data_IF_172584557770
#
_entry.id   IF_172584557770
#
_cell.length_a   1.000
_cell.length_b   1.000
_cell.length_c   1.000
_cell.angle_alpha   90.00
_cell.angle_beta   90.00
_cell.angle_gamma   90.00
#
_symmetry.space_group_name_H-M   'P 1'
#
loop_
_entity.id
_entity.type
_entity.pdbx_description
1 polymer ?
#
# COMPACT_ATOMS: atom_id res chain seq x y z
N UNK A 1 8.71 -0.51 3.56
CA UNK A 1 7.70 0.82 2.99
C UNK A 1 6.10 0.11 2.73
N UNK A 2 5.09 1.22 2.85
CA UNK A 2 3.39 1.19 3.16
C UNK A 2 3.41 2.26 2.11
N UNK A 3 1.89 2.03 1.86
CA UNK A 3 1.00 2.57 0.67
C UNK A 3 0.28 3.71 1.77
N UNK A 4 0.66 3.86 3.17
CA UNK A 4 0.36 5.02 3.71
C UNK A 4 1.39 6.11 3.39
N UNK A 5 0.98 7.16 2.87
CA UNK A 5 1.99 8.20 2.67
C UNK A 5 1.28 9.49 4.01
N UNK A 6 1.98 9.68 4.88
CA UNK A 6 1.65 10.52 5.96
C UNK A 6 2.48 11.75 6.16
N UNK A 7 1.29 13.13 6.57
CA UNK A 7 1.86 14.12 5.91
C UNK A 7 1.52 14.74 7.92
N UNK A 8 2.93 15.77 8.26
CA UNK A 8 2.42 16.46 8.98
C UNK A 8 2.28 17.44 9.01
N UNK A 9 1.23 18.45 9.37
CA UNK A 9 1.03 19.86 9.13
C UNK A 9 0.59 20.72 10.13
N UNK A 10 1.30 21.56 10.60
CA UNK A 10 1.48 22.18 11.59
C UNK A 10 0.90 24.12 11.20
N UNK A 11 0.25 24.32 12.00
CA UNK A 11 -0.62 25.74 11.29
C UNK A 11 -1.57 26.20 12.49
N UNK A 12 -1.19 27.38 13.08
CA UNK A 12 -2.51 28.40 13.58
C UNK A 12 -3.79 28.11 13.02
N UNK A 13 -3.65 28.46 12.12
CA UNK A 13 -5.01 28.90 11.01
C UNK A 13 -5.56 27.51 10.31
N UNK A 14 -5.19 26.38 11.16
CA UNK A 14 -6.00 25.18 11.02
C UNK A 14 -7.29 25.24 10.39
N UNK A 15 -8.31 25.39 11.73
CA UNK A 15 -9.47 25.60 10.90
C UNK A 15 -10.00 26.34 9.59
N UNK A 16 -9.04 27.12 8.97
CA UNK A 16 -9.34 27.99 8.06
C UNK A 16 -9.16 27.30 6.89
N UNK A 17 -7.60 26.31 6.90
CA UNK A 17 -7.64 25.60 5.86
C UNK A 17 -8.65 24.20 5.86
N UNK A 18 -9.27 24.08 6.96
CA UNK A 18 -10.49 22.85 7.04
C UNK A 18 -11.74 23.15 6.19
N UNK A 19 -12.07 24.84 6.58
CA UNK A 19 -13.21 25.61 6.08
C UNK A 19 -12.59 25.41 4.62
N UNK A 20 -11.32 25.71 3.75
CA UNK A 20 -11.44 25.93 2.42
C UNK A 20 -11.10 24.48 1.61
N UNK A 21 -11.43 23.09 2.66
CA UNK A 21 -10.96 21.58 2.13
C UNK A 21 -9.80 21.90 1.68
N UNK A 22 -8.90 22.42 1.84
CA UNK A 22 -7.43 22.28 1.62
C UNK A 22 -6.33 21.12 1.81
N UNK A 23 -6.77 20.27 3.60
CA UNK A 23 -6.50 19.16 3.42
C UNK A 23 -7.38 17.73 2.64
N UNK A 24 -8.66 17.72 2.17
CA UNK A 24 -9.40 17.31 1.39
C UNK A 24 -8.78 17.49 -0.09
N UNK A 25 -8.26 18.52 -0.95
CA UNK A 25 -7.78 18.55 -2.20
C UNK A 25 -6.08 17.66 -2.12
N UNK A 26 -5.29 18.00 -1.09
CA UNK A 26 -4.20 17.46 -1.12
C UNK A 26 -4.50 15.68 -0.49
N UNK A 27 -5.26 14.97 0.21
CA UNK A 27 -5.46 14.02 -0.02
C UNK A 27 -6.07 13.42 -1.08
N UNK A 28 -7.14 14.11 -1.51
CA UNK A 28 -7.61 13.69 -3.37
C UNK A 28 -6.15 13.55 -3.94
N UNK A 29 -5.33 14.82 -4.22
CA UNK A 29 -4.06 14.71 -5.18
C UNK A 29 -3.03 13.16 -4.59
N UNK A 30 -3.28 13.27 -3.31
CA UNK A 30 -2.38 11.97 -3.07
C UNK A 30 -2.63 10.87 -3.26
N UNK A 31 -4.17 10.92 -3.37
CA UNK A 31 -5.09 8.93 -3.90
C UNK A 31 -4.93 9.00 -5.08
N UNK A 32 -4.78 10.01 -5.61
CA UNK A 32 -4.79 10.19 -7.11
C UNK A 32 -3.66 9.48 -8.22
N UNK A 33 -2.40 10.17 -6.66
CA UNK A 33 -1.08 9.13 -6.93
C UNK A 33 -1.00 7.96 -6.68
N UNK A 34 -2.01 6.91 -6.18
CA UNK A 34 -2.09 5.35 -5.25
C UNK A 34 -1.22 5.40 -4.27
N UNK A 35 -1.49 6.04 -3.30
CA UNK A 35 -1.55 6.47 -1.53
C UNK A 35 -2.51 6.39 -1.11
N UNK A 36 -2.04 6.33 0.18
CA UNK A 36 -3.39 6.26 1.45
C UNK A 36 -2.72 7.54 2.33
N UNK A 37 -3.70 8.88 1.83
CA UNK A 37 -2.86 9.88 2.49
C UNK A 37 -3.51 9.19 3.83
N UNK A 38 -2.67 10.22 4.64
CA UNK A 38 -3.00 10.65 6.12
C UNK A 38 -2.33 11.61 6.94
N UNK A 39 -3.13 12.69 6.76
CA UNK A 39 -2.59 14.28 7.71
C UNK A 39 -2.76 14.27 9.02
N UNK A 40 -2.11 14.17 9.56
CA UNK A 40 -1.76 14.67 11.23
C UNK A 40 -1.81 16.16 11.08
N UNK A 41 -2.96 17.38 11.11
CA UNK A 41 -3.16 18.56 11.37
C UNK A 41 -3.44 19.24 12.73
N UNK A 42 -2.04 20.29 13.26
CA UNK A 42 -1.66 20.70 14.81
C UNK A 42 -2.06 22.22 14.68
N UNK A 43 -2.84 22.63 15.61
CA UNK A 43 -2.87 24.11 15.45
C UNK A 43 -1.62 25.18 16.70
N UNK A 44 -1.01 23.76 16.96
CA UNK A 44 -0.24 24.36 18.04
C UNK A 44 1.74 23.36 18.25
N UNK A 45 2.61 24.01 18.40
CA UNK A 45 3.74 23.16 18.10
C UNK A 45 3.81 22.23 19.56
N UNK A 46 3.22 22.44 20.44
CA UNK A 46 3.28 21.44 22.12
C UNK A 46 2.77 19.84 21.66
N UNK A 47 1.94 20.28 21.01
CA UNK A 47 1.16 19.12 20.73
C UNK A 47 1.68 18.22 19.54
N UNK A 48 1.78 18.67 18.38
CA UNK A 48 2.79 18.29 17.46
C UNK A 48 4.13 17.81 17.90
N UNK A 49 4.76 18.14 18.25
CA UNK A 49 6.13 17.61 19.53
C UNK A 49 5.80 16.51 19.99
N UNK A 50 4.55 15.97 21.03
CA UNK A 50 4.92 15.29 21.30
C UNK A 50 3.89 13.97 20.37
N UNK A 51 3.45 14.31 19.70
CA UNK A 51 2.15 13.01 18.89
C UNK A 51 3.78 12.96 17.64
N UNK A 52 4.49 13.57 17.09
CA UNK A 52 5.20 13.37 15.91
C UNK A 52 5.94 12.09 16.06
N UNK A 53 6.70 12.01 17.17
CA UNK A 53 7.42 10.54 17.31
C UNK A 53 6.87 9.40 17.31
N UNK A 54 5.60 9.37 17.67
CA UNK A 54 4.55 7.71 17.02
C UNK A 54 4.42 7.59 15.71
N UNK A 55 4.99 8.36 15.15
CA UNK A 55 4.76 7.87 13.26
C UNK A 55 6.00 8.56 12.52
N UNK A 56 6.04 7.68 11.60
CA UNK A 56 6.97 8.12 10.49
C UNK A 56 6.37 9.08 9.45
N UNK A 57 6.58 10.00 9.58
CA UNK A 57 6.28 11.12 7.94
C UNK A 57 6.92 11.16 7.09
N UNK A 58 6.21 11.15 5.91
CA UNK A 58 7.16 11.69 4.76
C UNK A 58 7.40 13.11 4.25
N UNK A 59 5.93 13.75 4.50
CA UNK A 59 6.61 15.11 4.63
C UNK A 59 5.90 15.85 5.64
N UNK A 60 6.73 17.10 5.53
CA UNK A 60 6.00 17.97 7.35
C UNK A 60 5.78 19.50 6.74
N UNK A 61 4.77 19.79 6.16
CA UNK A 61 3.98 21.61 6.29
C UNK A 61 4.01 22.41 7.58
N UNK A 62 4.75 23.53 7.40
CA UNK A 62 4.56 24.16 8.82
C UNK A 62 4.46 25.53 8.46
N UNK A 63 3.43 26.21 9.00
CA UNK A 63 3.91 27.73 9.02
C UNK A 63 5.01 27.97 9.81
N UNK A 64 5.54 29.34 9.15
CA UNK A 64 7.00 29.69 9.73
C UNK A 64 6.80 30.28 11.23
N UNK A 65 5.64 31.24 11.24
CA UNK A 65 5.24 32.01 12.64
C UNK A 65 3.95 30.95 13.45
N UNK A 66 4.14 29.94 13.76
CA UNK A 66 2.78 29.77 14.56
C UNK A 66 2.42 29.63 16.11
N UNK A 67 2.26 31.19 15.96
CA UNK A 67 1.59 31.87 16.65
C UNK A 67 2.30 32.24 17.85
N UNK A 68 1.63 31.80 19.27
CA UNK A 68 2.40 31.78 20.82
C UNK A 68 3.29 31.01 20.77
N UNK A 69 3.65 29.61 20.00
CA UNK A 69 4.22 28.87 20.38
C UNK A 69 5.58 28.53 20.03
N UNK A 70 6.64 29.47 19.36
CA UNK A 70 7.54 30.16 19.04
C UNK A 70 7.66 30.13 17.31
N UNK A 71 8.81 29.88 16.39
CA UNK A 71 9.03 29.67 15.33
C UNK A 71 8.80 28.15 15.06
N UNK A 72 8.48 28.27 13.14
CA UNK A 72 8.81 26.84 12.61
C UNK A 72 10.03 26.09 13.02
N UNK A 73 11.10 26.56 12.91
CA UNK A 73 12.77 26.68 13.12
C UNK A 73 12.83 25.96 14.08
N UNK A 74 12.45 26.49 15.52
CA UNK A 74 12.56 25.27 16.73
C UNK A 74 11.54 24.03 17.09
N UNK A 75 10.95 24.22 16.09
CA UNK A 75 9.68 23.02 16.13
C UNK A 75 10.27 21.97 14.96
N UNK A 76 10.75 22.11 14.19
CA UNK A 76 11.84 21.34 13.61
C UNK A 76 12.75 20.83 13.98
N UNK A 77 13.27 21.42 14.99
CA UNK A 77 14.30 21.15 15.62
C UNK A 77 14.70 20.29 16.26
N UNK A 78 13.26 20.25 17.82
CA UNK A 78 12.87 19.76 18.12
C UNK A 78 12.25 18.66 17.87
N UNK A 79 11.96 18.36 16.75
CA UNK A 79 11.73 16.80 16.23
C UNK A 79 12.78 16.02 15.88
N UNK A 80 13.46 16.68 15.29
CA UNK A 80 14.48 16.41 14.97
C UNK A 80 15.48 15.47 15.34
N UNK A 81 15.44 16.24 16.95
CA UNK A 81 16.17 15.69 17.98
C UNK A 81 15.59 14.77 18.24
N UNK A 82 14.70 14.46 18.21
CA UNK A 82 13.55 12.80 17.86
C UNK A 82 13.63 12.28 17.25
N UNK A 83 14.16 12.05 15.95
CA UNK A 83 14.48 11.29 15.09
C UNK A 83 13.29 11.52 13.67
N UNK A 84 12.42 12.56 13.77
CA UNK A 84 11.78 12.60 13.01
C UNK A 84 12.61 13.49 11.81
N UNK A 85 12.86 12.73 10.47
CA UNK A 85 13.35 13.33 9.34
C UNK A 85 13.06 13.03 8.10
N UNK A 86 12.31 14.35 7.45
CA UNK A 86 11.17 14.25 6.67
C UNK A 86 11.41 15.47 5.89
N UNK A 87 11.26 15.36 4.86
CA UNK A 87 11.29 16.43 3.76
C UNK A 87 10.49 17.63 4.27
N UNK A 88 10.62 19.14 4.30
CA UNK A 88 9.97 20.16 5.23
C UNK A 88 9.55 21.62 4.42
N UNK A 89 8.42 21.61 4.28
CA UNK A 89 7.79 22.77 3.50
C UNK A 89 7.41 24.27 4.70
N UNK A 90 8.25 24.95 4.55
CA UNK A 90 7.94 26.55 5.51
C UNK A 90 6.87 27.32 4.77
N UNK A 91 6.10 28.22 5.01
CA UNK A 91 5.60 28.93 4.75
C UNK A 91 5.71 30.04 5.07
N UNK A 92 5.96 31.25 5.07
CA UNK A 92 4.95 32.62 5.40
C UNK A 92 4.94 33.55 4.56
N UNK A 93 4.60 34.68 5.15
CA UNK A 93 4.45 36.26 4.29
C UNK A 93 5.49 37.04 4.65
N UNK A 94 6.68 36.18 5.81
CA UNK A 94 8.08 37.02 5.57
C UNK A 94 9.08 37.24 4.24
N UNK A 95 9.42 38.22 4.31
CA UNK A 95 10.08 38.52 3.03
C UNK A 95 11.24 37.91 2.65
N UNK A 96 11.75 37.00 3.76
CA UNK A 96 13.17 36.66 3.56
C UNK A 96 13.05 35.06 4.03
N UNK A 97 13.48 33.92 3.61
CA UNK A 97 13.88 32.52 4.07
C UNK A 97 14.70 33.24 5.28
N UNK A 98 13.98 31.85 6.15
CA UNK A 98 14.89 31.73 7.60
C UNK A 98 16.20 31.67 7.13
N UNK A 99 17.16 31.73 7.91
CA UNK A 99 18.76 31.50 7.77
C UNK A 99 18.69 30.20 8.90
N UNK A 100 19.09 29.08 7.90
CA UNK A 100 19.22 27.94 8.67
C UNK A 100 20.16 26.72 8.33
N UNK A 101 21.17 25.83 9.08
CA UNK A 101 21.77 24.83 8.61
C UNK A 101 21.31 23.33 8.59
N UNK A 102 19.74 23.52 8.66
CA UNK A 102 18.60 22.34 8.94
C UNK A 102 18.83 21.76 7.16
N UNK A 103 19.24 20.67 6.98
CA UNK A 103 18.94 20.07 5.38
C UNK A 103 17.16 19.71 4.96
N UNK A 104 16.88 19.84 4.12
CA UNK A 104 15.57 19.21 3.20
C UNK A 104 14.95 20.21 3.86
N UNK A 105 15.24 21.30 3.46
CA UNK A 105 13.86 22.72 3.65
C UNK A 105 13.86 23.15 2.59
N UNK A 106 12.51 22.94 2.10
CA UNK A 106 11.73 24.20 1.31
C UNK A 106 11.29 25.28 2.17
N UNK A 107 11.19 26.87 1.57
CA UNK A 107 10.90 27.90 1.87
C UNK A 107 9.61 28.41 0.68
N UNK A 108 8.34 28.60 0.89
CA UNK A 108 7.71 29.75 0.00
C UNK A 108 7.15 31.00 1.01
N UNK A 109 7.15 31.79 -0.30
CA UNK A 109 6.84 33.14 0.21
C UNK A 109 5.33 32.85 -0.04
N UNK A 110 4.53 34.12 1.25
CA UNK A 110 3.20 34.04 0.60
C UNK A 110 3.17 35.52 0.16
N UNK A 111 2.38 36.13 -0.65
CA UNK A 111 2.48 37.42 -0.92
C UNK A 111 1.13 38.20 -0.48
N UNK A 112 -0.36 37.51 -1.02
CA UNK A 112 -1.42 38.15 -0.92
C UNK A 112 -2.67 36.97 -0.35
N UNK A 113 -4.08 37.66 -0.09
CA UNK A 113 -5.18 36.37 -0.08
C UNK A 113 -5.27 34.81 -1.11
N UNK A 114 -4.48 35.85 -2.84
CA UNK A 114 -4.41 34.12 -3.70
C UNK A 114 -3.25 33.38 -3.38
N UNK A 115 -2.23 33.48 -2.22
CA UNK A 115 -1.38 32.54 -1.98
C UNK A 115 -1.89 31.29 -1.26
N UNK A 116 -3.00 30.77 -1.37
CA UNK A 116 -4.02 29.55 -1.02
C UNK A 116 -3.37 28.58 -2.04
N UNK A 117 -3.95 29.19 -3.23
CA UNK A 117 -3.57 28.03 -4.21
C UNK A 117 -1.94 27.85 -4.83
N UNK A 118 -0.97 29.05 -4.83
CA UNK A 118 0.45 28.44 -4.86
C UNK A 118 0.98 27.58 -3.48
N UNK A 119 0.46 27.54 -2.45
CA UNK A 119 0.73 27.03 -1.32
C UNK A 119 0.00 25.72 -1.84
N UNK A 120 -0.74 25.61 -2.28
CA UNK A 120 -1.22 23.97 -2.39
C UNK A 120 -0.22 23.35 -3.73
N UNK A 121 -0.18 24.16 -4.67
CA UNK A 121 0.92 23.75 -5.74
C UNK A 121 2.24 23.42 -5.37
N UNK A 122 2.84 24.55 -4.16
CA UNK A 122 4.21 24.35 -3.77
C UNK A 122 4.05 22.71 -2.63
N UNK A 123 2.57 22.46 -2.06
CA UNK A 123 2.91 21.41 -0.95
C UNK A 123 2.42 20.05 -2.18
N UNK A 124 1.84 20.08 -3.41
CA UNK A 124 1.85 18.90 -4.04
C UNK A 124 3.12 18.52 -5.00
N UNK A 125 4.11 19.57 -5.43
CA UNK A 125 5.52 19.74 -6.18
C UNK A 125 6.28 18.82 -4.37
N UNK A 126 6.22 18.92 -3.18
CA UNK A 126 7.11 18.82 -2.50
C UNK A 126 6.85 17.27 -2.34
N UNK A 127 5.29 17.30 -1.94
CA UNK A 127 5.10 15.32 -2.68
C UNK A 127 5.33 15.00 -3.51
N UNK A 128 5.57 15.40 -4.94
CA UNK A 128 6.29 14.67 -5.78
C UNK A 128 7.63 14.38 -5.83
N UNK A 129 8.65 15.55 -5.14
CA UNK A 129 9.77 15.00 -4.90
C UNK A 129 10.25 13.77 -3.71
N UNK A 130 8.99 13.94 -2.77
CA UNK A 130 8.91 12.29 -2.22
C UNK A 130 9.36 11.36 -2.32
N UNK A 131 7.94 11.45 -3.56
CA UNK A 131 7.84 10.25 -4.08
C UNK A 131 8.45 9.62 -5.45
N UNK A 132 9.29 10.63 -5.99
CA UNK A 132 10.09 10.26 -6.86
C UNK A 132 11.58 9.75 -6.22
N UNK A 133 12.04 9.69 -4.96
CA UNK A 133 12.69 8.49 -4.54
C UNK A 133 12.04 7.22 -4.10
N UNK A 134 10.79 7.09 -4.04
CA UNK A 134 10.42 5.65 -4.23
C UNK A 134 10.06 5.53 -5.24
N UNK A 135 9.98 6.04 -6.26
CA UNK A 135 10.50 5.52 -7.65
C UNK A 135 11.39 4.74 -7.80
N UNK A 136 12.63 4.53 -6.94
CA UNK A 136 13.39 3.27 -7.51
C UNK A 136 12.59 2.04 -7.25
N UNK A 137 13.45 1.25 -8.37
CA UNK A 137 13.12 -0.16 -8.28
C UNK A 137 13.31 -1.10 -6.64
N UNK A 138 14.51 -1.34 -6.10
CA UNK A 138 14.49 -1.21 -4.62
C UNK A 138 13.15 -0.84 -4.05
N UNK A 139 12.97 0.29 -3.81
CA UNK A 139 11.74 0.92 -2.69
C UNK A 139 10.28 -0.01 -3.79
N UNK A 140 10.34 -0.09 -4.77
CA UNK A 140 9.07 -0.54 -5.36
C UNK A 140 9.37 -1.94 -4.95
N UNK A 141 10.46 -3.23 -5.38
CA UNK A 141 10.30 -4.12 -4.45
C UNK A 141 9.68 -4.16 -3.47
N UNK A 142 10.37 -3.55 -2.98
CA UNK A 142 9.49 -3.59 -1.10
C UNK A 142 8.81 -3.00 -0.63
N UNK A 143 8.38 -2.51 -1.52
CA UNK A 143 6.54 -1.71 -1.04
C UNK A 143 6.00 -3.18 -1.87
N UNK A 144 6.17 -3.92 -2.99
CA UNK A 144 5.28 -4.94 -3.43
C UNK A 144 5.53 -6.01 -2.27
N UNK A 145 6.16 -6.62 -2.31
CA UNK A 145 6.47 -7.09 -1.10
C UNK A 145 5.99 -7.01 0.12
N UNK A 146 5.65 -6.13 0.35
CA UNK A 146 4.92 -5.76 2.19
C UNK A 146 3.69 -6.32 1.49
N UNK A 147 3.48 -4.93 0.71
CA UNK A 147 1.61 -4.64 0.08
C UNK A 147 1.10 -6.41 0.27
N UNK A 148 1.69 -7.28 -0.95
CA UNK A 148 1.35 -8.42 -1.49
C UNK A 148 1.13 -9.49 -0.54
N UNK A 149 2.27 -9.50 0.76
CA UNK A 149 2.43 -10.48 1.72
C UNK A 149 1.05 -9.46 2.72
N UNK A 150 0.96 -8.68 3.04
CA UNK A 150 -0.43 -8.68 3.72
C UNK A 150 -1.88 -8.81 2.90
N UNK A 151 -1.95 -8.80 1.18
CA UNK A 151 -2.77 -9.56 0.89
C UNK A 151 -3.16 -10.86 0.84
N UNK A 152 -1.75 -11.16 0.30
CA UNK A 152 -1.97 -12.90 0.99
C UNK A 152 -2.83 -13.20 2.48
N UNK A 153 -2.24 -12.40 3.38
CA UNK A 153 -2.85 -12.48 5.00
C UNK A 153 -3.96 -12.41 4.91
N UNK A 154 -4.84 -11.33 4.21
CA UNK A 154 -5.80 -11.06 4.50
C UNK A 154 -6.82 -12.13 4.30
N UNK A 155 -6.66 -12.66 2.43
CA UNK A 155 -6.75 -13.61 1.78
C UNK A 155 -6.91 -14.68 2.96
N UNK A 156 -6.17 -15.27 3.24
CA UNK A 156 -5.91 -16.50 4.17
C UNK A 156 -7.07 -16.74 5.38
N UNK A 157 -7.04 -15.23 6.23
CA UNK A 157 -7.99 -14.68 7.02
C UNK A 157 -9.80 -15.15 6.24
N UNK A 158 -9.83 -14.10 5.57
CA UNK A 158 -11.31 -14.63 4.50
C UNK A 158 -11.56 -16.13 4.62
N UNK A 159 -10.57 -17.05 3.91
CA UNK A 159 -10.69 -18.52 3.25
C UNK A 159 -10.94 -19.04 5.01
N UNK A 160 -10.05 -18.76 5.89
CA UNK A 160 -10.51 -19.24 7.32
C UNK A 160 -11.38 -19.17 7.90
N UNK A 161 -12.16 -17.89 7.26
CA UNK A 161 -13.16 -17.34 8.46
C UNK A 161 -14.34 -17.91 7.65
N UNK A 162 -14.75 -17.90 6.17
CA UNK A 162 -15.79 -18.79 5.57
C UNK A 162 -15.56 -20.01 5.68
N UNK A 163 -14.83 -20.84 6.38
CA UNK A 163 -14.75 -21.98 6.73
C UNK A 163 -14.96 -22.33 7.70
N UNK A 164 -15.57 -21.25 8.90
CA UNK A 164 -15.97 -21.77 10.14
C UNK A 164 -17.01 -22.68 10.13
N UNK A 165 -18.43 -22.65 8.86
CA UNK A 165 -19.11 -23.54 8.51
C UNK A 165 -18.71 -24.80 8.12
N UNK A 166 -19.27 -25.75 9.07
CA UNK A 166 -18.99 -26.84 8.07
C UNK A 166 -18.70 -27.41 7.03
N UNK A 167 -20.10 -27.30 6.13
CA UNK A 167 -20.57 -27.73 4.98
C UNK A 167 -19.52 -26.69 4.07
N UNK A 168 -19.27 -25.44 3.94
CA UNK A 168 -18.25 -24.83 3.77
C UNK A 168 -16.70 -24.75 3.53
N UNK A 169 -16.39 -25.58 4.89
CA UNK A 169 -15.13 -26.17 5.13
C UNK A 169 -15.16 -27.36 4.45
N UNK A 170 -15.90 -28.63 4.75
CA UNK A 170 -15.92 -29.59 3.60
C UNK A 170 -15.68 -29.80 2.20
N UNK A 171 -16.90 -28.29 1.40
CA UNK A 171 -16.83 -27.87 0.06
C UNK A 171 -15.40 -27.33 -0.62
N UNK A 172 -15.33 -26.38 0.38
CA UNK A 172 -13.58 -25.92 0.22
C UNK A 172 -12.17 -26.96 0.20
N UNK A 173 -12.10 -27.47 1.17
CA UNK A 173 -11.08 -28.58 1.24
C UNK A 173 -11.26 -29.48 0.11
N UNK A 174 -12.44 -30.22 -0.46
CA UNK A 174 -12.42 -30.73 -1.27
C UNK A 174 -11.49 -30.21 -2.75
N UNK A 175 -12.37 -28.68 -2.58
CA UNK A 175 -12.20 -28.18 -4.54
C UNK A 175 -10.63 -27.94 -4.29
N UNK A 176 -10.15 -27.22 -2.81
CA UNK A 176 -8.73 -26.97 -3.49
C UNK A 176 -7.95 -28.02 -3.08
N UNK A 177 -8.26 -29.10 -2.09
CA UNK A 177 -7.23 -30.76 -2.49
C UNK A 177 -7.27 -31.40 -3.81
N UNK A 178 -8.43 -31.14 -4.35
CA UNK A 178 -8.93 -32.20 -5.52
C UNK A 178 -7.94 -31.34 -6.90
N UNK A 179 -8.20 -29.86 -7.10
CA UNK A 179 -7.08 -29.00 -7.84
C UNK A 179 -5.81 -29.09 -7.13
N UNK A 180 -5.19 -29.33 -6.19
CA UNK A 180 -3.47 -29.60 -5.93
C UNK A 180 -3.29 -31.07 -6.64
N UNK A 181 -3.99 -32.27 -6.20
CA UNK A 181 -4.13 -33.64 -7.05
C UNK A 181 -3.72 -33.24 -8.17
N UNK A 182 -5.27 -32.76 -8.64
CA UNK A 182 -4.73 -32.69 -10.47
C UNK A 182 -3.30 -31.97 -10.98
N UNK A 183 -3.17 -30.92 -10.46
CA UNK A 183 -1.63 -30.43 -10.51
C UNK A 183 -0.81 -31.82 -10.82
N UNK A 184 -0.94 -31.98 -8.95
CA UNK A 184 0.70 -33.05 -9.18
C UNK A 184 0.95 -34.17 -9.89
N UNK A 185 -0.62 -34.08 -10.31
CA UNK A 185 -0.51 -35.63 -11.91
C UNK A 185 0.10 -35.37 -12.65
N UNK A 186 0.01 -34.32 -12.87
CA UNK A 186 0.46 -33.80 -14.32
C UNK A 186 2.07 -33.93 -14.15
N UNK A 187 2.28 -33.23 -13.27
CA UNK A 187 3.72 -33.31 -13.16
C UNK A 187 4.54 -34.48 -12.61
N UNK A 188 4.03 -35.99 -12.70
CA UNK A 188 4.50 -37.40 -11.74
C UNK A 188 4.65 -38.07 -13.10
N UNK A 189 6.13 -38.19 -13.48
CA UNK A 189 6.61 -39.28 -14.44
C UNK A 189 7.02 -40.27 -13.56
N UNK A 190 6.51 -40.90 -13.43
CA UNK A 190 6.57 -42.65 -13.24
C UNK A 190 5.48 -43.66 -13.53
N UNK A 191 5.60 -44.80 -14.27
CA UNK A 191 4.87 -45.76 -14.31
C UNK A 191 4.40 -46.86 -13.67
N UNK A 192 5.76 -46.38 -11.93
CA UNK A 192 5.25 -46.75 -10.47
C UNK A 192 4.16 -46.22 -9.31
N UNK A 193 4.15 -44.69 -10.01
CA UNK A 193 3.31 -44.07 -8.97
C UNK A 193 1.85 -44.21 -9.75
N UNK A 194 1.36 -45.37 -9.40
CA UNK A 194 0.01 -45.50 -9.24
C UNK A 194 -1.39 -44.27 -9.05
N UNK A 195 -1.66 -43.43 -10.10
CA UNK A 195 -2.42 -42.80 -9.93
C UNK A 195 -3.51 -42.13 -8.72
N UNK A 196 -3.10 -42.88 -7.82
CA UNK A 196 -4.41 -42.97 -6.51
C UNK A 196 -3.37 -42.31 -5.44
N UNK A 197 -2.37 -41.58 -5.61
CA UNK A 197 -2.01 -41.00 -4.22
C UNK A 197 -2.76 -39.66 -3.78
N UNK A 198 -3.50 -39.18 -2.37
CA UNK A 198 -3.93 -38.91 -1.50
C UNK A 198 -3.49 -37.82 -1.11
N UNK A 199 -3.51 -36.45 -0.99
CA UNK A 199 -3.09 -35.03 -0.49
C UNK A 199 -3.29 -35.14 1.19
N UNK A 200 -2.33 -35.19 1.85
CA UNK A 200 -1.67 -35.26 3.51
C UNK A 200 -3.16 -34.32 3.83
N UNK A 201 -3.41 -33.60 2.79
CA UNK A 201 -4.42 -31.97 3.62
C UNK A 201 -5.89 -32.77 3.55
N UNK A 202 -6.30 -34.11 2.97
CA UNK A 202 -7.82 -34.62 2.78
C UNK A 202 -8.08 -34.87 4.35
N UNK A 203 -7.25 -35.23 5.05
CA UNK A 203 -7.76 -35.15 6.50
C UNK A 203 -7.65 -33.98 7.32
N UNK A 204 -7.40 -32.97 6.77
CA UNK A 204 -7.19 -31.59 7.65
C UNK A 204 -8.02 -30.69 7.77
N UNK A 205 -7.85 -29.95 8.35
CA UNK A 205 -9.26 -28.60 8.14
C UNK A 205 -8.27 -27.65 7.73
N UNK A 206 -9.48 -26.94 6.47
CA UNK A 206 -8.88 -25.96 5.64
C UNK A 206 -7.09 -25.00 6.94
N UNK A 207 -8.32 -24.48 8.29
CA UNK A 207 -7.70 -23.56 9.30
C UNK A 207 -6.30 -24.08 9.58
N UNK A 208 -6.20 -25.02 9.36
CA UNK A 208 -4.70 -26.21 9.97
C UNK A 208 -3.76 -26.34 8.87
N UNK A 209 -4.48 -25.69 7.71
CA UNK A 209 -3.41 -25.82 6.26
C UNK A 209 -3.13 -24.26 5.60
N UNK A 210 -4.38 -23.72 5.50
CA UNK A 210 -4.24 -22.19 5.23
C UNK A 210 -2.97 -21.63 5.10
N UNK A 211 -2.83 -21.35 6.44
CA UNK A 211 -1.29 -20.62 7.07
C UNK A 211 0.21 -21.14 6.37
N UNK A 212 0.18 -22.68 5.95
CA UNK A 212 1.27 -23.32 5.90
C UNK A 212 1.72 -22.60 4.77
N UNK A 213 3.38 -23.00 4.88
CA UNK A 213 3.99 -22.77 3.46
C UNK A 213 3.26 -23.42 2.47
N UNK A 214 3.09 -24.53 2.24
CA UNK A 214 2.59 -24.91 1.08
C UNK A 214 1.30 -24.22 0.36
N UNK A 215 0.88 -23.75 0.99
CA UNK A 215 -0.39 -22.56 0.78
C UNK A 215 -0.13 -21.56 0.14
N UNK A 216 -0.01 -21.81 -1.31
CA UNK A 216 1.04 -20.33 -1.79
C UNK A 216 -0.21 -19.60 -2.07
N UNK A 217 0.11 -18.17 -2.29
CA UNK A 217 -0.29 -17.07 -3.03
C UNK A 217 -2.18 -17.42 -3.96
N UNK A 218 -1.06 -18.30 -5.17
CA UNK A 218 -2.33 -18.59 -6.08
C UNK A 218 -3.03 -19.65 -5.61
N UNK A 219 -3.03 -20.56 -4.73
CA UNK A 219 -3.76 -21.29 -4.14
C UNK A 219 -4.81 -20.66 -3.53
N UNK A 220 -4.44 -19.55 -2.49
CA UNK A 220 -5.20 -18.99 -1.92
C UNK A 220 -6.11 -18.10 -2.93
N UNK A 221 -5.86 -17.30 -3.97
CA UNK A 221 -6.49 -16.82 -4.67
C UNK A 221 -7.53 -17.65 -5.39
N UNK A 222 -7.18 -19.26 -5.58
CA UNK A 222 -8.40 -20.04 -6.39
C UNK A 222 -9.52 -20.56 -5.10
N UNK A 223 -9.17 -20.20 -4.20
CA UNK A 223 -9.76 -20.56 -2.60
C UNK A 223 -11.03 -19.13 -2.52
N UNK A 224 -10.36 -18.01 -2.74
CA UNK A 224 -10.97 -16.79 -2.65
C UNK A 224 -12.03 -16.38 -4.25
N UNK A 225 -11.42 -17.13 -5.18
CA UNK A 225 -12.61 -17.46 -6.35
C UNK A 225 -13.54 -18.03 -6.32
N UNK A 226 -13.31 -19.33 -5.72
CA UNK A 226 -14.17 -20.00 -5.06
C UNK A 226 -15.36 -19.80 -4.09
N UNK A 227 -14.93 -18.94 -3.22
CA UNK A 227 -15.60 -17.99 -2.11
C UNK A 227 -17.03 -17.19 -2.91
N UNK A 228 -16.12 -16.13 -3.78
CA UNK A 228 -16.82 -15.32 -4.59
C UNK A 228 -17.93 -15.96 -5.31
N UNK A 229 -17.64 -16.98 -5.99
CA UNK A 229 -18.47 -17.48 -7.35
C UNK A 229 -19.46 -18.57 -5.81
N UNK A 230 -19.16 -18.68 -4.28
CA UNK A 230 -20.25 -19.33 -3.83
C UNK A 230 -21.32 -17.68 -3.38
N UNK A 231 -20.85 -16.81 -3.08
CA UNK A 231 -21.23 -15.57 -3.17
C UNK A 231 -22.38 -15.26 -3.91
N UNK A 232 -22.35 -15.30 -5.07
CA UNK A 232 -22.44 -14.78 -6.30
C UNK A 232 -23.83 -15.86 -6.99
N UNK A 233 -23.36 -17.04 -6.15
CA UNK A 233 -25.16 -18.00 -6.89
C UNK A 233 -26.08 -17.63 -5.55
N UNK A 234 -25.26 -17.27 -4.04
CA UNK A 234 -26.38 -17.11 -3.20
C UNK A 234 -27.03 -15.31 -3.61
N UNK A 235 -26.54 -14.70 -3.60
CA UNK A 235 -26.88 -13.69 -4.15
C UNK A 235 -26.24 -12.78 -5.22
N UNK A 236 -26.95 -12.70 -6.33
CA UNK A 236 -26.56 -12.80 -7.42
C UNK A 236 -26.33 -10.49 -7.67
N UNK A 237 -26.67 -10.00 -6.74
CA UNK A 237 -26.26 -8.53 -6.46
C UNK A 237 -25.59 -7.82 -6.11
N UNK A 238 -24.99 -9.40 -5.76
CA UNK A 238 -23.41 -8.95 -4.94
C UNK A 238 -22.27 -8.31 -5.84
N UNK A 239 -21.73 -6.91 -5.17
CA UNK A 239 -20.80 -6.35 -6.16
C UNK A 239 -19.45 -6.67 -6.52
N UNK A 240 -19.05 -7.93 -5.59
CA UNK A 240 -17.62 -8.76 -5.40
C UNK A 240 -17.22 -8.88 -6.81
N UNK A 241 -16.37 -7.63 -7.22
CA UNK A 241 -15.47 -7.78 -8.68
C UNK A 241 -14.30 -8.43 -8.04
N UNK A 242 -13.95 -10.28 -8.12
CA UNK A 242 -12.75 -10.81 -8.57
C UNK A 242 -12.39 -11.33 -9.53
N UNK A 243 -11.78 -11.68 -10.36
CA UNK A 243 -11.35 -12.07 -11.39
C UNK A 243 -9.68 -13.08 -11.16
N UNK A 244 -9.71 -14.13 -11.19
CA UNK A 244 -8.47 -14.79 -10.61
C UNK A 244 -7.29 -14.48 -11.63
N UNK A 245 -7.56 -14.58 -12.79
CA UNK A 245 -6.56 -14.26 -14.15
C UNK A 245 -5.91 -12.83 -13.86
N UNK A 246 -6.79 -12.27 -13.75
CA UNK A 246 -6.17 -10.73 -13.77
C UNK A 246 -5.90 -10.47 -12.46
N UNK A 247 -6.20 -11.28 -10.83
CA UNK A 247 -5.32 -11.17 -9.78
C UNK A 247 -4.05 -11.86 -10.39
N UNK A 248 -4.00 -12.53 -10.53
CA UNK A 248 -2.66 -13.63 -11.02
C UNK A 248 -1.98 -12.43 -11.99
N UNK A 249 -2.51 -11.64 -12.82
CA UNK A 249 -1.82 -11.46 -14.04
C UNK A 249 -0.90 -9.68 -12.97
N UNK A 250 -1.99 -9.24 -12.97
CA UNK A 250 -1.70 -7.89 -11.92
C UNK A 250 -0.88 -7.66 -10.67
N UNK A 251 -1.02 -8.95 -9.85
CA UNK A 251 -0.43 -8.81 -8.21
C UNK A 251 0.12 -9.69 -8.24
N UNK A 252 0.10 -11.44 -8.52
CA UNK A 252 0.78 -12.43 -8.21
C UNK A 252 2.41 -12.56 -9.20
N UNK A 253 2.20 -12.36 -10.32
CA UNK A 253 2.91 -12.31 -11.74
C UNK A 253 4.21 -11.51 -11.15
N UNK A 254 3.65 -10.47 -11.30
CA UNK A 254 4.48 -8.87 -11.12
C UNK A 254 5.45 -8.89 -9.51
N UNK A 255 4.72 -9.84 -8.58
CA UNK A 255 5.40 -9.84 -7.43
C UNK A 255 6.63 -10.55 -7.72
N UNK A 256 6.05 -11.99 -8.32
CA UNK A 256 7.68 -13.28 -8.85
C UNK A 256 8.46 -12.35 -9.34
N UNK A 257 8.32 -11.47 -10.83
CA UNK A 257 9.35 -10.43 -11.21
C UNK A 257 10.11 -10.10 -10.63
N UNK A 258 9.45 -9.31 -9.21
CA UNK A 258 10.33 -8.09 -8.70
C UNK A 258 10.70 -9.26 -7.76
N UNK A 259 10.54 -10.10 -7.24
CA UNK A 259 11.09 -10.70 -5.96
C UNK A 259 12.42 -11.85 -6.88
N UNK A 260 12.63 -12.03 -8.31
CA UNK A 260 13.71 -12.91 -8.79
C UNK A 260 14.16 -12.27 -9.70
N UNK A 261 13.91 -10.49 -9.79
CA UNK A 261 14.78 -10.18 -11.09
C UNK A 261 16.26 -9.80 -10.20
N UNK A 262 16.85 -9.55 -10.83
CA UNK A 262 18.26 -8.79 -10.79
C UNK A 262 18.43 -7.41 -11.22
N UNK A 263 19.05 -6.58 -10.69
CA UNK A 263 19.08 -4.96 -10.85
C UNK A 263 20.45 -5.07 -11.70
N UNK A 264 20.51 -4.57 -12.65
CA UNK A 264 21.58 -4.46 -14.09
C UNK A 264 21.22 -3.24 -14.89
N UNK A 265 21.91 -2.35 -15.05
CA UNK A 265 22.01 -1.01 -16.38
C UNK A 265 21.69 -1.10 -17.66
N UNK A 266 21.27 -0.39 -18.01
CA UNK A 266 20.71 -0.76 -19.52
C UNK A 266 22.38 0.45 -19.89
N UNK A 267 22.34 0.61 -21.76
CA UNK A 267 22.97 1.07 -22.04
C UNK A 267 23.30 2.84 -21.73
N UNK A 268 22.09 3.30 -21.08
CA UNK A 268 21.93 4.28 -21.19
C UNK A 268 22.51 4.84 -19.63
N UNK A 269 22.71 4.16 -18.89
CA UNK A 269 23.08 3.86 -17.44
C UNK A 269 21.49 3.97 -16.35
N UNK A 270 20.59 3.52 -17.20
CA UNK A 270 19.33 3.35 -16.07
C UNK A 270 18.99 1.92 -14.96
N UNK A 271 18.81 2.27 -14.12
CA UNK A 271 18.49 0.77 -13.93
C UNK A 271 17.30 0.23 -14.14
N UNK A 272 17.76 -0.98 -14.61
CA UNK A 272 16.57 -1.99 -15.31
C UNK A 272 16.81 -3.72 -14.18
N UNK A 273 15.36 -4.08 -14.51
CA UNK A 273 15.41 -5.51 -13.62
C UNK A 273 15.42 -6.55 -15.32
N UNK A 274 16.33 -7.32 -14.76
CA UNK A 274 16.53 -8.42 -15.81
C UNK A 274 15.84 -9.57 -15.39
N UNK A 275 14.69 -10.53 -15.54
CA UNK A 275 14.46 -11.78 -15.49
C UNK A 275 14.78 -12.95 -16.01
N UNK A 276 14.93 -14.28 -15.61
CA UNK A 276 15.64 -15.26 -15.97
C UNK A 276 14.89 -15.28 -17.36
N UNK A 277 13.83 -15.15 -18.11
CA UNK A 277 12.66 -15.08 -18.88
C UNK A 277 12.67 -14.26 -19.65
N UNK A 278 12.20 -13.10 -19.35
CA UNK A 278 12.75 -11.81 -20.12
C UNK A 278 13.12 -10.70 -19.42
N UNK A 279 13.33 -9.52 -20.73
CA UNK A 279 13.84 -8.22 -19.91
C UNK A 279 13.03 -7.61 -19.71
N UNK A 280 12.32 -7.57 -18.69
CA UNK A 280 11.05 -6.48 -18.31
C UNK A 280 11.64 -5.19 -17.80
N UNK A 281 11.69 -4.13 -18.27
CA UNK A 281 11.83 -2.85 -17.74
C UNK A 281 10.23 -2.39 -17.42
N UNK A 282 10.29 -1.67 -15.68
CA UNK A 282 9.60 -0.97 -15.26
C UNK A 282 9.77 0.37 -15.49
N UNK A 283 8.84 0.78 -15.77
CA UNK A 283 8.97 2.52 -16.04
C UNK A 283 7.74 3.30 -14.88
N UNK A 284 7.76 4.71 -14.80
CA UNK A 284 6.99 5.22 -13.73
C UNK A 284 6.00 4.82 -14.08
N UNK A 285 4.87 4.74 -15.59
CA UNK A 285 3.91 4.16 -15.77
C UNK A 285 3.49 2.55 -14.81
N UNK A 286 4.23 1.57 -14.96
CA UNK A 286 4.15 0.74 -14.85
C UNK A 286 4.14 0.50 -12.83
N UNK A 287 4.89 1.51 -12.15
CA UNK A 287 4.96 1.60 -10.64
C UNK A 287 3.79 2.34 -10.40
N UNK A 288 2.78 3.30 -11.40
CA UNK A 288 1.56 3.88 -10.98
C UNK A 288 0.48 2.37 -11.20
N UNK A 289 0.45 1.66 -12.25
CA UNK A 289 -0.31 0.73 -12.18
C UNK A 289 -0.10 -0.64 -11.23
N UNK A 290 1.20 -0.46 -10.82
CA UNK A 290 1.25 -1.85 -9.80
C UNK A 290 0.17 -1.36 -8.49
N UNK A 291 0.86 0.04 -7.96
CA UNK A 291 0.31 0.75 -6.69
C UNK A 291 -1.52 0.82 -6.90
N UNK A 292 -2.09 0.89 -8.39
CA UNK A 292 -3.34 0.89 -8.33
C UNK A 292 -3.98 -0.56 -8.51
N UNK A 293 -3.45 -1.73 -8.27
CA UNK A 293 -3.57 -2.65 -8.92
C UNK A 293 -4.00 -3.00 -7.49
N UNK A 294 -2.75 -3.17 -6.25
CA UNK A 294 -2.76 -3.56 -4.73
C UNK A 294 -3.74 -2.56 -4.12
N UNK A 295 -4.06 -1.46 -4.00
CA UNK A 295 -5.26 -0.72 -3.95
C UNK A 295 -6.92 -1.36 -3.79
N UNK A 296 -6.80 -0.99 -5.46
CA UNK A 296 -7.99 -2.34 -5.72
C UNK A 296 -8.52 -3.31 -5.08
N UNK A 297 -7.22 -4.32 -5.16
CA UNK A 297 -7.56 -5.61 -4.49
C UNK A 297 -7.54 -5.56 -2.99
N UNK A 298 -6.96 -4.76 -2.51
CA UNK A 298 -7.41 -4.23 -0.73
C UNK A 298 -8.85 -3.97 -0.66
N UNK A 299 -9.55 -3.10 -1.23
CA UNK A 299 -10.63 -3.15 -1.83
C UNK A 299 -11.80 -4.06 -2.06
N UNK A 300 -11.24 -5.11 -2.99
CA UNK A 300 -11.92 -6.17 -2.77
C UNK A 300 -12.14 -7.17 -1.98
N UNK A 301 -10.84 -7.30 -1.18
CA UNK A 301 -10.93 -8.16 0.08
C UNK A 301 -11.59 -7.43 1.35
N UNK A 302 -11.45 -6.17 1.63
CA UNK A 302 -12.17 -5.85 2.44
C UNK A 302 -13.84 -5.89 2.31
N UNK A 303 -14.23 -5.50 1.16
CA UNK A 303 -15.29 -6.14 0.84
C UNK A 303 -15.72 -7.64 1.23
N UNK A 304 -15.00 -8.46 0.63
CA UNK A 304 -15.21 -9.41 0.80
C UNK A 304 -15.41 -10.37 2.15
N UNK A 305 -14.22 -9.49 2.97
CA UNK A 305 -14.10 -10.01 4.24
C UNK A 305 -15.60 -9.76 4.85
N UNK A 306 -16.07 -8.40 4.98
CA UNK A 306 -17.29 -7.89 5.04
C UNK A 306 -18.69 -9.48 5.01
N UNK A 307 -19.01 -9.25 3.74
CA UNK A 307 -19.54 -10.15 3.28
C UNK A 307 -19.78 -11.57 4.07
N UNK A 308 -18.25 -11.84 4.02
CA UNK A 308 -18.24 -13.18 4.67
C UNK A 308 -18.62 -13.37 6.11
N UNK A 309 -18.40 -11.87 6.84
CA UNK A 309 -18.24 -11.91 7.85
C UNK A 309 -20.10 -11.68 8.39
N UNK A 310 -20.87 -11.06 7.92
CA UNK A 310 -22.04 -11.02 7.31
C UNK A 310 -22.94 -11.89 7.84
N UNK A 311 -22.78 -13.23 7.25
CA UNK A 311 -23.10 -14.56 6.33
C UNK A 311 -23.13 -15.82 7.34
N UNK A 312 -22.06 -15.58 8.22
CA UNK A 312 -21.43 -16.39 9.31
C UNK A 312 -22.34 -16.36 10.53
#
# INVERSE_FOLDING_TARGET
>A
MSLQYNILWVDDRKEEYQSLEMDGEIKSYVQGLFFNPCIDMYDNIREAEEKAPSKKYDVIFSDYNIGEGGDGLDFITAIRKKCVNAEVLFYSALHNPPATNLDRISFLRLKDNRSYDELKEKMKSVINLTLEKLNDLSNLRGLVMSEVSELDVVMKKIVSDYCNDSENEKNMRDYIVGTIEERNKTSLESSSCKKQCTHVWRTKNIKDVVFKQGFESYTTARAINYIVQKIKAKDSESDIEFNLESYKSEIIDNRNILAHCQAAYDAEGNEILKTSKEDKKFNFEDIINIRKNIIKYHNVFKNLSNEVSSNG
#
